data_IF_922079755972
#
_entry.id   IF_922079755972
#
_cell.length_a   1.000
_cell.length_b   1.000
_cell.length_c   1.000
_cell.angle_alpha   90.00
_cell.angle_beta   90.00
_cell.angle_gamma   90.00
#
_symmetry.space_group_name_H-M   'P 1'
#
loop_
_entity.id
_entity.type
_entity.pdbx_description
1 polymer ?
#
# COMPACT_ATOMS: atom_id res chain seq x y z
N UNK A 1 -0.17 -17.77 22.37
CA UNK A 1 -0.28 -16.10 22.12
C UNK A 1 0.27 -15.23 20.85
N UNK A 2 -1.31 -14.56 20.07
CA UNK A 2 -0.64 -14.07 18.97
C UNK A 2 0.25 -12.67 19.17
N UNK A 3 1.10 -12.46 18.32
CA UNK A 3 2.37 -11.01 18.82
C UNK A 3 1.11 -9.97 18.33
N UNK A 4 1.18 -9.49 19.13
CA UNK A 4 0.48 -7.60 18.50
C UNK A 4 1.20 -7.05 17.29
N UNK A 5 0.24 -6.47 16.85
CA UNK A 5 0.70 -5.55 15.66
C UNK A 5 0.91 -4.54 16.33
N UNK A 6 2.17 -3.66 15.51
CA UNK A 6 2.91 -2.24 15.65
C UNK A 6 1.49 -1.16 15.14
N UNK A 7 1.25 -0.44 16.19
CA UNK A 7 0.93 0.59 15.83
C UNK A 7 0.81 1.83 15.19
N UNK A 8 1.18 2.34 13.62
CA UNK A 8 1.52 3.00 13.41
C UNK A 8 0.39 4.65 13.14
N UNK A 9 1.15 5.79 13.24
CA UNK A 9 0.60 7.18 13.10
C UNK A 9 1.03 7.66 12.69
N UNK A 10 0.70 8.87 12.21
CA UNK A 10 1.22 10.63 11.88
C UNK A 10 2.18 10.71 13.01
N UNK A 11 3.28 11.39 12.54
CA UNK A 11 3.62 12.68 13.22
C UNK A 11 3.77 14.08 12.85
N UNK A 12 3.41 13.66 11.57
CA UNK A 12 3.06 15.16 10.93
C UNK A 12 2.49 15.25 9.56
N UNK A 13 1.55 16.35 9.68
CA UNK A 13 0.55 16.29 8.39
C UNK A 13 1.43 16.81 7.49
N UNK A 14 2.47 17.17 7.14
CA UNK A 14 3.37 17.16 6.04
C UNK A 14 3.09 16.37 4.89
N UNK A 15 2.79 16.56 3.61
CA UNK A 15 2.67 15.52 2.28
C UNK A 15 4.51 15.50 1.60
N UNK A 16 4.88 14.23 1.61
CA UNK A 16 5.93 14.14 0.80
C UNK A 16 5.49 13.64 -0.30
N UNK A 17 6.50 14.11 -1.06
CA UNK A 17 6.49 12.86 -2.60
C UNK A 17 7.93 12.22 -2.71
N UNK A 18 8.02 10.80 -3.38
CA UNK A 18 9.08 10.18 -3.52
C UNK A 18 9.65 10.20 -4.64
N UNK A 19 10.77 10.45 -4.85
CA UNK A 19 11.73 10.46 -5.76
C UNK A 19 12.77 9.53 -6.34
N UNK A 20 12.64 9.33 -7.50
CA UNK A 20 14.42 8.24 -7.91
C UNK A 20 15.48 8.85 -7.35
N UNK A 21 16.18 8.01 -6.59
CA UNK A 21 17.71 8.96 -6.17
C UNK A 21 18.88 7.83 -5.52
N UNK A 22 19.77 7.51 -6.33
CA UNK A 22 21.17 6.57 -6.18
C UNK A 22 21.35 6.03 -4.57
N UNK A 23 20.72 7.36 -3.89
CA UNK A 23 21.37 7.47 -2.67
C UNK A 23 19.99 7.42 -1.55
N UNK A 24 18.63 7.38 -1.81
CA UNK A 24 17.77 7.43 -1.49
C UNK A 24 17.57 6.25 -0.07
N UNK A 25 16.82 6.51 1.20
CA UNK A 25 16.48 5.42 2.06
C UNK A 25 15.72 4.72 2.36
N UNK A 26 14.50 5.34 1.46
CA UNK A 26 13.29 4.42 0.92
C UNK A 26 13.46 3.73 -0.72
N UNK A 27 12.16 2.79 -0.51
CA UNK A 27 12.61 1.77 -1.89
C UNK A 27 11.50 1.50 -2.40
N UNK A 28 11.14 1.75 -3.42
CA UNK A 28 10.30 0.97 -4.46
C UNK A 28 10.97 -0.21 -5.18
N UNK A 29 9.46 -1.40 -5.18
CA UNK A 29 9.68 -2.72 -5.33
C UNK A 29 10.62 -3.38 -4.48
N UNK A 30 11.19 -4.14 -5.26
CA UNK A 30 12.40 -5.14 -4.64
C UNK A 30 12.08 -6.41 -4.07
N UNK A 31 12.75 -7.04 -3.34
CA UNK A 31 12.45 -8.71 -2.86
C UNK A 31 11.85 -8.59 -1.28
N UNK A 32 11.15 -9.26 -0.89
CA UNK A 32 10.38 -9.39 0.38
C UNK A 32 11.24 -9.67 1.02
N UNK A 33 11.46 -9.19 2.34
CA UNK A 33 12.60 -8.94 3.59
C UNK A 33 12.43 -10.79 4.32
N UNK A 34 10.92 -11.18 4.23
CA UNK A 34 9.99 -12.28 4.69
C UNK A 34 10.41 -13.53 3.59
N UNK A 35 10.40 -14.64 3.91
CA UNK A 35 10.72 -15.81 2.81
C UNK A 35 9.33 -16.11 2.26
N UNK A 36 8.81 -16.04 1.08
CA UNK A 36 7.52 -16.12 0.55
C UNK A 36 7.03 -15.21 -0.23
N UNK A 37 6.68 -15.55 -1.44
CA UNK A 37 6.18 -14.14 -2.49
C UNK A 37 4.29 -14.66 -2.39
N UNK A 38 4.27 -15.85 -1.58
CA UNK A 38 3.17 -15.56 -0.82
C UNK A 38 2.82 -15.77 1.14
N UNK A 39 1.90 -15.58 1.59
CA UNK A 39 1.93 -15.54 2.82
C UNK A 39 1.73 -16.51 3.26
N UNK A 40 2.18 -17.38 4.70
CA UNK A 40 1.01 -18.45 4.83
C UNK A 40 -0.29 -17.98 4.90
N UNK A 41 -1.19 -19.39 4.13
CA UNK A 41 -2.47 -19.59 4.14
C UNK A 41 -2.75 -18.46 3.41
N UNK A 42 -1.79 -18.11 2.18
CA UNK A 42 -2.51 -17.15 1.12
C UNK A 42 -1.99 -17.87 -0.43
N UNK A 43 -2.91 -18.04 -1.51
CA UNK A 43 -2.36 -18.84 -3.00
C UNK A 43 -2.37 -17.50 -3.08
N UNK A 44 -2.59 -15.81 -2.78
CA UNK A 44 -2.06 -15.13 -3.84
C UNK A 44 -0.90 -14.20 -3.57
N UNK A 45 -0.12 -14.22 -4.26
CA UNK A 45 0.94 -13.12 -4.59
C UNK A 45 0.88 -11.91 -3.85
N UNK A 46 1.76 -11.28 -2.89
CA UNK A 46 1.83 -10.32 -2.58
C UNK A 46 3.09 -9.36 -2.71
N UNK A 47 3.13 -8.35 -3.68
CA UNK A 47 4.27 -7.78 -4.05
C UNK A 47 4.51 -6.20 -3.03
N UNK A 48 5.73 -6.21 -2.16
CA UNK A 48 6.19 -4.87 -1.84
C UNK A 48 6.57 -4.09 -2.84
N UNK A 49 5.13 -2.74 -2.75
CA UNK A 49 5.48 -1.47 -4.06
C UNK A 49 6.36 -0.50 -3.40
N UNK A 50 6.04 -0.53 -1.49
CA UNK A 50 7.53 0.34 -1.22
C UNK A 50 7.69 0.12 0.07
N UNK A 51 9.37 0.33 0.59
CA UNK A 51 9.56 0.24 1.80
C UNK A 51 10.19 2.03 2.52
N UNK A 52 8.94 2.69 3.35
CA UNK A 52 9.60 3.72 4.48
C UNK A 52 10.55 3.31 5.22
N UNK A 53 11.66 4.16 4.82
CA UNK A 53 12.64 4.08 6.09
C UNK A 53 12.13 4.99 7.74
N UNK A 54 11.66 4.45 8.72
CA UNK A 54 10.54 4.89 9.45
C UNK A 54 12.29 5.79 10.44
N UNK A 55 13.25 5.18 10.07
CA UNK A 55 14.71 6.15 10.66
C UNK A 55 14.89 7.30 10.45
N UNK A 56 14.34 7.91 9.61
CA UNK A 56 14.93 8.82 8.53
C UNK A 56 13.92 9.94 9.28
N UNK A 57 14.87 11.65 9.58
CA UNK A 57 14.41 12.31 10.40
C UNK A 57 12.83 12.97 9.64
N UNK A 58 12.36 12.63 8.35
CA UNK A 58 11.70 13.77 7.84
C UNK A 58 10.53 12.57 7.52
N UNK A 59 10.43 11.23 7.79
CA UNK A 59 9.25 10.90 7.50
C UNK A 59 7.76 10.34 8.91
N UNK A 60 6.95 11.11 7.87
CA UNK A 60 5.59 11.23 8.47
C UNK A 60 5.26 10.45 9.20
N UNK A 61 5.22 9.66 9.98
CA UNK A 61 4.73 8.23 10.51
C UNK A 61 5.77 7.66 11.77
N UNK A 62 5.47 7.29 12.56
CA UNK A 62 6.05 6.48 13.88
C UNK A 62 5.52 5.16 14.24
N UNK A 63 5.86 3.82 14.39
CA UNK A 63 5.18 3.17 15.22
C UNK A 63 5.93 2.77 16.32
N UNK A 64 4.57 2.02 17.17
CA UNK A 64 4.71 1.65 18.50
C UNK A 64 4.43 -0.25 18.14
N UNK A 65 5.23 -0.91 18.62
CA UNK A 65 6.76 -0.91 18.90
C UNK A 65 7.91 0.17 17.92
N UNK A 66 8.80 0.13 18.02
CA UNK A 66 9.48 1.42 17.30
C UNK A 66 10.05 0.20 16.40
N UNK A 67 9.66 0.56 14.92
CA UNK A 67 9.93 -0.27 13.84
C UNK A 67 10.93 0.33 12.59
N UNK A 68 11.92 -0.11 12.28
CA UNK A 68 12.85 0.81 11.47
C UNK A 68 12.15 0.82 10.20
N UNK A 69 11.06 0.40 9.47
CA UNK A 69 10.61 -0.14 8.10
C UNK A 69 9.02 0.07 8.39
N UNK A 70 8.48 0.85 7.57
CA UNK A 70 6.66 0.57 7.13
C UNK A 70 6.73 -0.14 5.84
N UNK A 71 6.69 -1.05 5.21
CA UNK A 71 6.73 -2.01 4.07
C UNK A 71 5.16 -1.65 3.35
N UNK A 72 5.21 -1.80 2.48
CA UNK A 72 3.74 -1.40 1.65
C UNK A 72 3.44 -2.32 0.88
N UNK A 73 2.72 -3.42 1.16
CA UNK A 73 2.00 -4.59 0.26
C UNK A 73 1.22 -4.51 -0.40
N UNK A 74 1.04 -5.04 -1.62
CA UNK A 74 -0.38 -4.72 -1.94
C UNK A 74 -0.07 -5.98 -2.88
N UNK A 75 -1.87 -6.77 -2.98
CA UNK A 75 -1.54 -7.79 -3.77
C UNK A 75 -1.75 -7.95 -5.76
N UNK A 76 -1.00 -8.68 -5.90
CA UNK A 76 -1.00 -8.68 -7.33
C UNK A 76 -2.36 -9.96 -7.28
N UNK A 77 -3.13 -9.43 -8.07
CA UNK A 77 -4.68 -10.29 -8.41
C UNK A 77 -5.28 -9.40 -8.92
N UNK A 78 -5.73 -9.96 -10.87
CA UNK A 78 -5.63 -9.14 -11.86
C UNK A 78 -7.41 -9.38 -11.81
N UNK A 79 -8.27 -8.39 -12.21
CA UNK A 79 -9.48 -8.83 -12.72
C UNK A 79 -10.43 -7.55 -12.34
N UNK A 80 -11.98 -7.58 -12.65
CA UNK A 80 -12.88 -6.53 -11.74
C UNK A 80 -12.79 -6.32 -10.90
N UNK A 81 -12.72 -4.89 -10.30
CA UNK A 81 -12.50 -4.17 -9.08
C UNK A 81 -11.68 -3.84 -8.07
N UNK A 82 -10.22 -4.38 -8.83
CA UNK A 82 -8.89 -4.57 -8.00
C UNK A 82 -8.99 -5.02 -6.75
N UNK A 83 -8.02 -5.48 -6.83
CA UNK A 83 -7.28 -6.29 -5.15
C UNK A 83 -7.55 -5.33 -3.85
N UNK A 84 -7.70 -6.01 -2.89
CA UNK A 84 -7.59 -5.36 -1.79
C UNK A 84 -7.41 -6.28 -0.38
N UNK A 85 -6.39 -6.06 0.01
CA UNK A 85 -6.00 -6.51 1.60
C UNK A 85 -5.74 -5.65 2.52
N UNK A 86 -6.02 -5.98 3.79
CA UNK A 86 -5.67 -5.82 5.25
C UNK A 86 -4.57 -7.18 5.98
N UNK A 87 -3.42 -5.74 6.62
CA UNK A 87 -2.66 -6.46 6.99
C UNK A 87 -2.19 -5.60 8.11
N UNK A 88 -1.85 -6.72 9.56
CA UNK A 88 -0.94 -5.60 10.78
C UNK A 88 0.64 -6.22 10.36
N UNK A 89 1.16 -4.57 11.34
CA UNK A 89 3.12 -5.23 10.81
C UNK A 89 3.32 -5.50 12.25
N UNK A 90 3.93 -6.73 12.02
CA UNK A 90 4.37 -7.53 13.51
C UNK A 90 5.49 -7.29 13.89
N UNK A 91 6.62 -6.66 13.11
CA UNK A 91 7.92 -6.34 13.43
C UNK A 91 8.96 -6.17 11.85
N UNK A 92 9.78 -5.80 12.07
CA UNK A 92 10.53 -4.96 10.46
C UNK A 92 10.39 -6.19 9.39
N UNK A 93 10.62 -7.55 9.96
CA UNK A 93 10.43 -8.60 8.91
C UNK A 93 9.01 -9.03 9.12
N UNK A 94 8.48 -8.78 9.47
CA UNK A 94 7.06 -9.72 9.37
C UNK A 94 5.68 -8.73 9.55
N UNK A 95 5.02 -9.60 8.99
CA UNK A 95 3.37 -8.81 8.65
C UNK A 95 2.46 -10.23 8.58
N UNK A 96 1.40 -9.80 9.34
CA UNK A 96 0.25 -10.74 9.35
C UNK A 96 -1.03 -10.25 8.28
N UNK A 97 -1.44 -11.07 6.99
CA UNK A 97 -2.24 -10.79 6.46
C UNK A 97 -3.52 -11.26 7.13
N UNK A 98 -4.70 -10.21 7.50
CA UNK A 98 -5.63 -9.92 8.18
C UNK A 98 -7.05 -10.32 7.69
N UNK A 99 -7.02 -9.88 5.97
CA UNK A 99 -7.84 -10.05 5.10
C UNK A 99 -7.39 -10.25 4.16
N UNK A 100 -7.97 -10.62 2.86
CA UNK A 100 -7.77 -10.14 1.68
C UNK A 100 -8.51 -10.47 0.51
N UNK A 101 -9.05 -9.77 -0.29
CA UNK A 101 -10.00 -9.75 -1.02
C UNK A 101 -10.10 -11.24 -2.42
N UNK A 102 -11.07 -12.03 -1.69
CA UNK A 102 -11.71 -13.66 -2.58
C UNK A 102 -9.91 -13.82 -2.89
N UNK A 103 -9.45 -15.20 -1.98
CA UNK A 103 -8.37 -15.53 -1.88
C UNK A 103 -8.03 -16.77 -3.21
N UNK A 104 -8.93 -16.47 -4.32
CA UNK A 104 -8.52 -17.19 -5.53
C UNK A 104 -8.31 -16.27 -6.64
N UNK A 105 -7.56 -16.53 -7.32
CA UNK A 105 -7.21 -15.69 -8.89
C UNK A 105 -7.97 -15.86 -9.30
N UNK A 106 -8.36 -14.60 -10.52
CA UNK A 106 -9.44 -14.69 -11.59
C UNK A 106 -9.78 -15.43 -12.62
N UNK A 107 -8.44 -15.80 -12.38
CA UNK A 107 -8.21 -16.93 -13.85
C UNK A 107 -6.99 -17.65 -13.53
N UNK A 108 -6.86 -18.80 -13.88
CA UNK A 108 -5.99 -20.29 -13.18
C UNK A 108 -4.68 -19.86 -13.03
N UNK A 109 -4.00 -19.18 -13.94
CA UNK A 109 -2.59 -19.48 -14.16
C UNK A 109 -1.80 -17.95 -15.12
N UNK A 110 -2.39 -17.64 -16.27
CA UNK A 110 -1.80 -16.38 -17.07
C UNK A 110 -1.74 -15.16 -16.53
N UNK A 111 -1.79 -15.00 -15.08
CA UNK A 111 -1.92 -13.45 -14.92
C UNK A 111 -0.37 -12.78 -14.31
N UNK A 112 0.46 -13.48 -13.73
CA UNK A 112 1.86 -13.13 -13.05
C UNK A 112 2.76 -13.05 -13.99
N UNK A 113 3.32 -11.68 -14.24
CA UNK A 113 4.50 -11.63 -15.01
C UNK A 113 5.68 -12.70 -14.17
N UNK A 114 6.11 -13.58 -15.06
CA UNK A 114 6.95 -14.36 -14.24
C UNK A 114 8.50 -13.97 -14.33
N UNK A 115 8.95 -13.06 -13.11
CA UNK A 115 10.09 -12.30 -13.55
C UNK A 115 11.10 -13.14 -12.73
N UNK A 116 12.53 -13.56 -12.85
CA UNK A 116 13.35 -13.71 -11.56
C UNK A 116 13.51 -13.00 -10.88
N UNK A 117 13.64 -11.44 -10.74
CA UNK A 117 13.79 -10.35 -10.05
C UNK A 117 12.89 -9.56 -10.01
N UNK A 118 11.93 -9.16 -9.07
CA UNK A 118 11.25 -7.77 -8.80
C UNK A 118 12.07 -6.37 -9.25
N UNK A 119 11.79 -5.60 -10.28
CA UNK A 119 12.44 -4.62 -10.24
C UNK A 119 12.35 -3.49 -8.70
N UNK A 120 13.46 -3.19 -8.68
CA UNK A 120 13.84 -2.18 -7.46
C UNK A 120 14.41 -0.75 -7.32
N UNK A 121 13.56 0.45 -6.92
CA UNK A 121 14.15 1.64 -7.02
C UNK A 121 14.64 2.29 -5.89
N UNK A 122 15.93 3.12 -5.33
CA UNK A 122 15.95 3.65 -4.23
C UNK A 122 15.00 5.44 -4.62
N UNK A 123 14.74 5.19 -3.50
CA UNK A 123 13.78 6.67 -3.07
C UNK A 123 13.95 7.51 -2.31
N UNK A 124 14.18 8.79 -2.31
CA UNK A 124 14.15 9.80 -1.14
C UNK A 124 13.04 10.67 -1.23
N UNK A 125 12.93 11.01 0.60
CA UNK A 125 11.75 11.78 0.32
C UNK A 125 11.70 13.13 0.35
N UNK A 126 10.97 13.90 -0.54
CA UNK A 126 10.78 15.06 -0.62
C UNK A 126 9.41 16.05 -0.08
N UNK A 127 9.95 17.46 0.84
CA UNK A 127 8.61 17.27 1.40
C UNK A 127 7.99 17.83 -0.07
N UNK A 128 6.38 18.35 0.01
CA UNK A 128 5.51 18.78 -1.08
C UNK A 128 5.63 20.32 -0.17
N UNK A 129 4.97 21.71 -1.31
CA UNK A 129 4.83 22.77 -0.62
C UNK A 129 3.44 22.58 -0.89
N UNK A 130 2.71 23.08 -0.08
CA UNK A 130 1.16 23.20 0.35
C UNK A 130 0.15 23.78 -0.58
N UNK A 131 1.23 24.44 -1.82
CA UNK A 131 0.17 24.63 -2.88
C UNK A 131 0.75 23.47 -4.23
N UNK A 132 1.85 22.76 -4.06
CA UNK A 132 1.85 21.62 -5.25
C UNK A 132 0.80 20.63 -5.00
N UNK A 133 -0.18 20.73 -5.60
CA UNK A 133 -0.91 19.56 -6.42
C UNK A 133 -0.09 19.30 -7.02
N UNK A 134 -0.61 17.45 -7.13
CA UNK A 134 0.25 16.63 -7.80
C UNK A 134 0.70 16.74 -9.24
N UNK A 135 2.04 16.87 -9.27
CA UNK A 135 2.75 16.65 -10.48
C UNK A 135 2.92 15.43 -10.88
N UNK A 136 2.31 15.45 -12.14
CA UNK A 136 2.11 13.99 -12.83
C UNK A 136 3.65 12.86 -13.22
N UNK A 137 4.71 13.18 -12.40
CA UNK A 137 5.58 12.77 -12.29
C UNK A 137 6.32 12.14 -11.14
N UNK A 138 5.61 12.66 -9.99
CA UNK A 138 5.71 12.23 -8.71
C UNK A 138 5.48 10.41 -8.65
N UNK A 139 6.34 9.41 -7.88
CA UNK A 139 6.44 8.17 -8.51
C UNK A 139 5.13 7.78 -7.08
N UNK A 140 5.30 8.27 -6.18
CA UNK A 140 4.46 8.21 -4.97
C UNK A 140 4.36 9.55 -3.99
N UNK A 141 2.88 9.55 -3.44
CA UNK A 141 2.50 10.18 -2.39
C UNK A 141 2.92 9.78 -1.33
N UNK A 142 3.56 10.39 -0.34
CA UNK A 142 3.23 9.67 1.79
C UNK A 142 2.75 11.02 2.22
N UNK A 143 1.82 10.52 3.41
CA UNK A 143 1.21 11.32 4.29
C UNK A 143 0.17 12.21 4.01
N UNK A 144 0.33 13.58 4.34
CA UNK A 144 -0.93 14.53 4.37
C UNK A 144 -2.19 14.27 5.55
N UNK A 145 -2.55 15.31 5.61
CA UNK A 145 -4.44 15.22 5.81
C UNK A 145 -5.09 14.53 4.44
N UNK A 146 -5.33 13.24 4.08
CA UNK A 146 -6.30 13.45 3.01
C UNK A 146 -7.77 12.52 4.05
N UNK A 147 -8.79 12.92 4.20
CA UNK A 147 -9.78 12.41 4.60
C UNK A 147 -10.83 11.03 3.59
N UNK A 148 -10.51 11.71 2.96
CA UNK A 148 -11.04 11.34 1.58
C UNK A 148 -10.51 10.95 0.13
N UNK A 149 -10.83 9.87 -0.26
CA UNK A 149 -10.40 8.99 -1.42
C UNK A 149 -11.49 9.18 -2.71
N UNK A 150 -11.00 9.64 -3.86
CA UNK A 150 -12.65 9.84 -4.98
C UNK A 150 -12.68 8.27 -5.36
N UNK A 151 -13.61 8.44 -5.65
CA UNK A 151 -14.22 6.51 -6.18
C UNK A 151 -13.74 5.77 -4.74
N UNK A 152 -13.37 5.84 -3.76
CA UNK A 152 -12.59 4.67 -2.89
C UNK A 152 -14.26 4.04 -1.91
N UNK A 153 -15.60 4.31 -2.48
CA UNK A 153 -16.53 3.92 -1.28
C UNK A 153 -16.45 4.34 0.11
N UNK A 154 -17.01 3.47 0.57
CA UNK A 154 -16.75 3.51 2.41
C UNK A 154 -15.40 2.37 2.54
N UNK A 155 -14.23 3.15 3.42
CA UNK A 155 -13.25 2.02 3.58
C UNK A 155 -13.85 1.27 5.12
N UNK A 156 -13.46 0.14 4.96
CA UNK A 156 -14.21 -0.69 5.58
C UNK A 156 -12.86 -1.61 6.31
N UNK A 157 -13.17 -1.83 7.94
CA UNK A 157 -11.83 -2.72 8.53
C UNK A 157 -12.48 -3.78 8.41
N UNK A 158 -12.08 -4.78 8.34
CA UNK A 158 -11.61 -6.30 8.42
C UNK A 158 -10.70 -7.11 9.59
N UNK A 159 -10.02 -6.33 10.40
CA UNK A 159 -9.65 -7.05 11.41
C UNK A 159 -10.24 -7.26 12.15
N UNK A 160 -10.48 -8.27 12.91
CA UNK A 160 -11.67 -8.86 13.99
C UNK A 160 -11.58 -7.96 15.32
N UNK A 161 -10.04 -7.83 15.68
CA UNK A 161 -9.86 -7.36 16.75
C UNK A 161 -10.26 -5.52 16.81
N UNK A 162 -10.76 -4.92 16.01
CA UNK A 162 -10.86 -3.48 15.61
C UNK A 162 -12.55 -3.51 16.43
N UNK A 163 -12.58 -2.29 16.76
CA UNK A 163 -13.75 -2.13 17.35
C UNK A 163 -14.74 -1.44 16.21
N UNK A 164 -14.15 -1.63 15.05
CA UNK A 164 -14.54 -1.02 13.78
C UNK A 164 -15.42 -2.31 12.33
N UNK A 165 -14.46 -3.71 13.44
CA UNK A 165 -14.99 -4.46 12.55
C UNK A 165 -16.28 -4.65 11.53
N UNK A 166 -15.85 -4.41 10.22
CA UNK A 166 -16.82 -4.63 9.59
C UNK A 166 -18.10 -3.29 9.27
N UNK A 167 -17.12 -2.21 9.57
CA UNK A 167 -17.52 -0.89 9.84
C UNK A 167 -17.02 0.36 8.94
N UNK A 168 -17.62 1.10 8.34
CA UNK A 168 -16.67 2.31 8.03
C UNK A 168 -15.29 2.57 8.71
N UNK A 169 -14.71 3.18 8.51
CA UNK A 169 -13.68 3.63 9.44
C UNK A 169 -13.17 5.54 8.85
N UNK A 170 -12.77 5.80 9.93
CA UNK A 170 -12.32 7.00 9.94
C UNK A 170 -10.70 6.21 9.19
N UNK A 171 -9.59 6.84 8.50
CA UNK A 171 -8.57 6.44 7.85
C UNK A 171 -7.61 7.74 7.43
N UNK A 172 -6.22 7.17 7.88
CA UNK A 172 -5.05 8.31 7.54
C UNK A 172 -4.14 7.61 6.18
N UNK A 173 -4.23 8.31 5.07
CA UNK A 173 -3.17 7.77 3.46
C UNK A 173 -1.79 7.67 4.60
N UNK A 174 -1.25 6.31 4.10
CA UNK A 174 -0.20 6.28 4.14
C UNK A 174 0.94 6.76 2.98
N UNK A 175 0.27 6.03 1.77
CA UNK A 175 0.78 6.38 0.64
C UNK A 175 -0.15 6.53 -0.66
N UNK A 176 -0.11 6.83 -1.74
CA UNK A 176 -0.91 6.40 -2.72
C UNK A 176 0.57 6.86 -3.78
N UNK A 177 0.22 5.81 -5.04
CA UNK A 177 0.39 5.04 -6.07
C UNK A 177 0.36 6.39 -7.24
N UNK A 178 1.09 6.86 -8.18
CA UNK A 178 0.52 7.62 -9.22
C UNK A 178 -0.70 7.07 -10.09
N UNK A 179 -1.74 7.29 -10.05
CA UNK A 179 -2.54 6.95 -11.39
C UNK A 179 -1.64 6.76 -12.70
N UNK A 180 -1.94 5.66 -12.74
CA UNK A 180 -1.45 4.99 -13.69
C UNK A 180 -2.51 4.71 -14.98
N UNK A 181 -1.96 5.37 -16.10
CA UNK A 181 -2.82 5.08 -17.20
C UNK A 181 -3.27 3.63 -17.54
N UNK A 182 -4.74 3.44 -17.49
CA UNK A 182 -5.29 2.01 -17.84
C UNK A 182 -5.41 1.96 -19.43
N UNK A 183 -4.48 1.82 -20.53
CA UNK A 183 -4.34 1.12 -21.75
C UNK A 183 -5.00 -0.23 -21.64
N UNK A 184 -6.14 -0.35 -21.27
CA UNK A 184 -6.93 -1.35 -21.97
C UNK A 184 -7.06 -1.97 -22.85
N UNK A 185 -6.29 -3.29 -22.84
CA UNK A 185 -6.47 -4.17 -23.90
C UNK A 185 -7.91 -5.14 -23.79
N UNK A 186 -8.69 -5.34 -24.78
CA UNK A 186 -9.73 -6.60 -24.55
C UNK A 186 -9.83 -7.83 -23.91
N UNK A 187 -8.27 -7.55 -23.18
CA UNK A 187 -8.19 -8.90 -22.08
C UNK A 187 -8.31 -8.29 -20.08
N UNK A 188 -7.97 -7.68 -20.84
CA UNK A 188 -7.49 -6.72 -19.12
C UNK A 188 -7.38 -5.09 -18.97
N UNK A 189 -8.21 -4.70 -17.62
CA UNK A 189 -8.91 -3.66 -16.92
C UNK A 189 -9.43 -2.82 -17.97
N UNK A 190 -10.51 -3.96 -18.53
CA UNK A 190 -11.46 -3.03 -20.17
C UNK A 190 -12.20 -1.78 -19.53
N UNK A 191 -13.49 -2.29 -18.68
CA UNK A 191 -14.02 -1.56 -18.09
C UNK A 191 -13.21 -0.47 -17.45
N UNK A 192 -11.97 -0.10 -17.36
CA UNK A 192 -11.33 0.75 -17.04
C UNK A 192 -10.45 1.10 -18.25
N UNK A 193 -11.01 1.01 -19.29
CA UNK A 193 -9.95 1.56 -20.53
C UNK A 193 -9.94 2.98 -20.55
N UNK A 194 -9.00 3.87 -20.57
CA UNK A 194 -8.83 4.91 -20.50
C UNK A 194 -9.13 6.66 -18.81
N UNK A 195 -9.81 5.40 -17.99
CA UNK A 195 -9.28 5.53 -16.48
C UNK A 195 -7.72 5.85 -16.29
N UNK A 196 -7.60 6.23 -15.17
CA UNK A 196 -6.54 6.20 -14.37
C UNK A 196 -6.65 5.37 -13.21
N UNK A 197 -5.56 4.41 -13.01
CA UNK A 197 -5.35 3.63 -11.58
C UNK A 197 -4.71 4.05 -10.70
N UNK A 198 -4.92 4.30 -9.64
CA UNK A 198 -4.68 4.81 -8.36
C UNK A 198 -4.46 3.69 -7.44
N UNK A 199 -3.22 3.34 -6.27
CA UNK A 199 -2.80 2.60 -5.81
C UNK A 199 -2.82 2.97 -4.07
N UNK A 200 -3.98 2.77 -3.17
CA UNK A 200 -3.75 3.39 -2.04
C UNK A 200 -3.32 2.55 -1.14
N UNK A 201 -2.80 3.38 0.09
CA UNK A 201 -2.27 2.27 1.67
C UNK A 201 -2.87 3.58 2.25
N UNK A 202 -3.59 2.91 3.42
CA UNK A 202 -4.34 3.79 4.35
C UNK A 202 -4.33 3.42 5.73
N UNK A 203 -4.65 3.92 7.08
CA UNK A 203 -4.15 2.98 8.64
C UNK A 203 -5.82 3.25 8.93
N UNK A 204 -6.45 2.43 9.23
CA UNK A 204 -7.19 2.44 10.33
C UNK A 204 -7.20 3.07 11.56
N UNK A 205 -7.79 4.13 11.94
CA UNK A 205 -7.15 5.14 12.54
C UNK A 205 -7.27 4.30 14.31
N UNK A 206 -8.21 3.67 14.41
CA UNK A 206 -8.80 2.73 15.76
C UNK A 206 -7.76 1.35 16.30
N UNK A 207 -7.12 1.07 15.04
CA UNK A 207 -6.54 -0.07 15.28
C UNK A 207 -5.26 -0.33 15.11
N UNK A 208 -4.95 0.98 13.89
CA UNK A 208 -3.31 0.52 13.16
C UNK A 208 -3.19 -0.44 11.70
N UNK A 209 -4.52 -0.64 11.46
CA UNK A 209 -4.20 -1.62 10.18
C UNK A 209 -4.07 -1.28 8.96
N UNK A 210 -3.10 -1.89 8.37
CA UNK A 210 -2.79 -1.16 6.90
C UNK A 210 -4.08 -1.65 6.23
N UNK A 211 -4.55 -0.67 5.34
CA UNK A 211 -5.49 -1.58 4.40
C UNK A 211 -5.22 -0.93 3.00
N UNK A 212 -5.01 -1.82 1.91
CA UNK A 212 -4.66 -1.72 0.51
C UNK A 212 -5.52 -1.64 -0.13
N UNK A 213 -5.73 -0.67 -1.26
CA UNK A 213 -6.99 -1.07 -2.62
C UNK A 213 -6.73 -0.13 -3.76
N UNK A 214 -6.99 -0.29 -4.76
CA UNK A 214 -7.10 0.51 -5.87
C UNK A 214 -8.49 1.30 -6.30
N UNK A 215 -8.15 2.87 -6.81
CA UNK A 215 -9.57 3.55 -6.99
C UNK A 215 -8.93 3.54 -8.56
N UNK A 216 -9.68 3.84 -9.58
CA UNK A 216 -10.21 3.75 -10.81
C UNK A 216 -10.34 5.62 -10.23
N UNK A 217 -9.83 6.99 -11.49
CA UNK A 217 -10.11 7.89 -11.83
C UNK A 217 -10.29 8.57 -13.29
#
# INVERSE_FOLDING_TARGET
>A
MTQPVAKIATKSQQSFRLVPAATGRHQFGGSLPYQGLCPTGSDVPVQLLASLDLTAENVPFQAEPALTRLPLYHPLKYGYGGASMQYGIVSDDEIRILWLDDEQPNEPDSQYVQVDELPSLRLDMIPLAADNAWSGNDLLQCGGEQADIENAGEIICKNPACDHFERPISFQTIAMISPIPVNGDDEFWYEFQGAYMAFCFVLCQSCGTVITFNVAT
#
